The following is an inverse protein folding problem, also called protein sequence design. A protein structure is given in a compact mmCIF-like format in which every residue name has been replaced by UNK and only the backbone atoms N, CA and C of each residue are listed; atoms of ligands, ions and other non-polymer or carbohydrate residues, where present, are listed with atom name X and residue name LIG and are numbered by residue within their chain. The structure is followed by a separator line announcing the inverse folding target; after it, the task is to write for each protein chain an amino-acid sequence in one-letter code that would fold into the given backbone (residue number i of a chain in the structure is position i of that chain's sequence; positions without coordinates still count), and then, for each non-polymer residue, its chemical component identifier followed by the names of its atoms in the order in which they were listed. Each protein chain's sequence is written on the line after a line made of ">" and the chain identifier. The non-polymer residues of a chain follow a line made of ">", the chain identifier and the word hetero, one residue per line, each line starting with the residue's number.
data_IF_930393299389
#
_entry.id   IF_930393299389
#
_cell.length_a   1.000
_cell.length_b   1.000
_cell.length_c   1.000
_cell.angle_alpha   90.00
_cell.angle_beta   90.00
_cell.angle_gamma   90.00
#
_symmetry.space_group_name_H-M   'P 1'
#
loop_
_entity.id
_entity.type
_entity.pdbx_description
1 polymer ?
#
# COMPACT_ATOMS: atom_id res chain seq x y z
N UNK A 1 -40.49 -59.87 -28.21
CA UNK A 1 -41.83 -60.53 -28.45
C UNK A 1 -41.99 -59.96 -29.74
N UNK A 2 -42.57 -61.11 -30.82
CA UNK A 2 -43.09 -62.29 -29.94
C UNK A 2 -42.97 -63.46 -31.14
N UNK A 3 -43.14 -64.13 -31.02
CA UNK A 3 -43.73 -65.77 -32.03
C UNK A 3 -42.72 -66.30 -33.04
N UNK A 4 -41.72 -67.71 -33.77
CA UNK A 4 -42.19 -68.47 -32.95
C UNK A 4 -43.39 -68.84 -34.00
N UNK A 5 -42.57 -69.79 -34.97
CA UNK A 5 -43.06 -70.45 -36.14
C UNK A 5 -41.93 -71.80 -36.40
N UNK A 6 -41.90 -72.56 -35.98
CA UNK A 6 -41.29 -73.75 -36.04
C UNK A 6 -42.40 -74.05 -37.19
N UNK A 7 -41.78 -74.48 -38.31
CA UNK A 7 -42.39 -75.23 -39.24
C UNK A 7 -41.86 -76.57 -39.34
N UNK A 8 -42.90 -77.43 -38.38
CA UNK A 8 -43.29 -79.05 -38.39
C UNK A 8 -43.10 -79.16 -39.80
N UNK A 9 -41.81 -80.34 -40.20
CA UNK A 9 -41.79 -80.94 -41.06
C UNK A 9 -43.51 -82.41 -40.69
N UNK A 10 -44.26 -82.05 -41.05
CA UNK A 10 -45.09 -82.91 -41.66
C UNK A 10 -44.89 -84.12 -42.54
N UNK A 11 -44.73 -85.29 -42.45
CA UNK A 11 -44.76 -86.52 -43.44
C UNK A 11 -45.90 -86.30 -44.54
N UNK A 12 -45.42 -86.35 -45.58
CA UNK A 12 -46.92 -86.66 -46.60
C UNK A 12 -47.20 -87.99 -45.94
N UNK A 13 -48.01 -87.94 -44.97
CA UNK A 13 -49.20 -88.79 -45.05
C UNK A 13 -49.53 -89.17 -46.35
N UNK A 14 -49.78 -90.43 -46.59
CA UNK A 14 -51.14 -90.90 -47.60
C UNK A 14 -50.95 -90.55 -49.16
N UNK A 15 -50.18 -91.18 -49.75
CA UNK A 15 -50.40 -91.81 -50.86
C UNK A 15 -51.45 -92.79 -50.74
N UNK A 16 -52.53 -92.32 -50.30
CA UNK A 16 -53.87 -93.62 -50.53
C UNK A 16 -54.25 -93.70 -51.76
N UNK A 17 -53.49 -95.22 -52.43
CA UNK A 17 -53.89 -95.87 -53.69
C UNK A 17 -52.83 -96.77 -53.56
N UNK A 18 -52.08 -97.41 -53.27
CA UNK A 18 -51.66 -98.53 -53.70
C UNK A 18 -52.23 -99.37 -52.07
N UNK A 19 -53.38 -100.33 -53.13
CA UNK A 19 -53.60 -101.75 -52.29
C UNK A 19 -54.63 -102.29 -53.30
N UNK A 20 -54.27 -103.43 -53.57
CA UNK A 20 -55.23 -104.66 -54.55
C UNK A 20 -54.54 -104.56 -55.86
N UNK A 21 -54.27 -105.03 -56.68
CA UNK A 21 -54.22 -105.58 -58.38
C UNK A 21 -54.83 -104.98 -58.89
N UNK A 22 -55.61 -104.38 -59.47
CA UNK A 22 -57.14 -105.22 -59.92
C UNK A 22 -56.65 -106.07 -61.49
N UNK A 23 -58.16 -107.24 -61.14
CA UNK A 23 -57.58 -108.50 -62.00
C UNK A 23 -58.80 -108.20 -63.09
N UNK A 24 -58.02 -108.27 -64.33
CA UNK A 24 -58.69 -107.67 -65.55
C UNK A 24 -59.23 -108.73 -66.08
N UNK A 25 -60.28 -109.10 -66.68
CA UNK A 25 -61.15 -110.41 -67.30
C UNK A 25 -60.59 -109.94 -69.03
N UNK A 26 -59.81 -110.76 -69.96
CA UNK A 26 -59.25 -110.68 -71.36
C UNK A 26 -60.05 -109.61 -72.22
N UNK A 27 -61.16 -109.55 -72.01
CA UNK A 27 -62.82 -108.96 -72.72
C UNK A 27 -62.13 -107.23 -72.55
N UNK A 28 -62.11 -107.05 -71.01
CA UNK A 28 -61.93 -106.01 -70.99
C UNK A 28 -60.77 -104.67 -70.53
N UNK A 29 -59.25 -105.91 -70.85
CA UNK A 29 -57.87 -105.09 -70.37
C UNK A 29 -57.49 -104.06 -71.41
N UNK A 30 -58.13 -104.11 -72.51
CA UNK A 30 -58.08 -103.02 -73.31
C UNK A 30 -58.45 -101.88 -73.20
N UNK A 31 -60.16 -102.04 -72.44
CA UNK A 31 -60.70 -100.49 -71.97
C UNK A 31 -60.10 -100.23 -70.57
N UNK A 32 -59.32 -100.76 -69.37
CA UNK A 32 -58.83 -100.35 -68.69
C UNK A 32 -57.11 -99.75 -68.74
N UNK A 33 -56.73 -100.48 -70.06
CA UNK A 33 -55.47 -99.95 -70.57
C UNK A 33 -55.48 -98.36 -71.41
N UNK A 34 -56.68 -98.37 -72.23
CA UNK A 34 -57.30 -97.21 -72.80
C UNK A 34 -57.38 -96.55 -71.41
N UNK A 35 -58.60 -96.56 -70.17
CA UNK A 35 -58.71 -95.59 -69.10
C UNK A 35 -57.35 -94.92 -68.47
N UNK A 36 -55.94 -96.35 -68.07
CA UNK A 36 -54.72 -95.59 -67.63
C UNK A 36 -53.98 -94.65 -68.09
N UNK A 37 -53.96 -95.21 -69.99
CA UNK A 37 -53.42 -93.95 -70.84
C UNK A 37 -53.98 -92.68 -70.79
N UNK A 38 -55.51 -92.84 -71.13
CA UNK A 38 -56.14 -91.43 -70.79
C UNK A 38 -55.67 -90.92 -69.42
N UNK A 39 -55.09 -91.66 -68.21
CA UNK A 39 -55.06 -90.99 -66.93
C UNK A 39 -53.47 -90.54 -66.80
N UNK A 40 -52.93 -91.50 -67.27
CA UNK A 40 -51.62 -90.91 -67.70
C UNK A 40 -50.83 -90.26 -68.28
N UNK A 41 -51.97 -89.91 -70.01
CA UNK A 41 -51.87 -88.82 -70.41
C UNK A 41 -52.25 -87.37 -69.59
N UNK A 42 -53.41 -87.55 -68.97
CA UNK A 42 -53.89 -86.44 -68.37
C UNK A 42 -52.97 -85.96 -66.93
N UNK A 43 -52.06 -86.96 -66.74
CA UNK A 43 -51.19 -86.85 -65.40
C UNK A 43 -50.32 -85.93 -66.14
N UNK A 44 -49.65 -86.71 -67.22
CA UNK A 44 -48.02 -85.95 -67.84
C UNK A 44 -48.70 -84.35 -68.48
N UNK A 45 -50.05 -84.15 -68.84
CA UNK A 45 -50.62 -82.66 -69.20
C UNK A 45 -50.95 -81.45 -67.85
N UNK A 46 -51.10 -82.74 -66.44
CA UNK A 46 -50.94 -81.74 -65.71
C UNK A 46 -49.61 -81.29 -64.84
N UNK A 47 -48.63 -82.43 -65.15
CA UNK A 47 -47.53 -81.90 -64.86
C UNK A 47 -46.74 -80.87 -65.82
N UNK A 48 -46.84 -80.89 -66.69
CA UNK A 48 -46.12 -79.77 -68.39
C UNK A 48 -46.56 -78.64 -67.81
N UNK A 49 -48.25 -78.45 -67.14
CA UNK A 49 -49.10 -77.62 -66.85
C UNK A 49 -48.27 -76.80 -65.53
N UNK A 50 -47.99 -77.66 -64.47
CA UNK A 50 -47.21 -77.48 -62.77
C UNK A 50 -46.07 -76.90 -63.30
N UNK A 51 -45.52 -77.49 -64.11
CA UNK A 51 -43.91 -76.95 -64.45
C UNK A 51 -43.75 -75.79 -65.37
N UNK A 52 -44.78 -75.29 -66.40
CA UNK A 52 -45.08 -73.90 -66.90
C UNK A 52 -45.75 -72.89 -65.76
N UNK A 53 -46.23 -73.07 -64.72
CA UNK A 53 -47.02 -72.57 -64.38
C UNK A 53 -45.59 -72.49 -62.74
N UNK A 54 -44.84 -73.19 -62.50
CA UNK A 54 -43.69 -73.14 -61.72
C UNK A 54 -43.02 -72.14 -62.13
N UNK A 55 -42.20 -72.34 -63.55
CA UNK A 55 -41.24 -71.17 -64.31
C UNK A 55 -42.22 -69.75 -64.38
N UNK A 56 -43.08 -69.80 -64.84
CA UNK A 56 -43.82 -68.23 -64.77
C UNK A 56 -44.03 -67.68 -63.77
N UNK A 57 -44.11 -68.96 -62.44
CA UNK A 57 -44.14 -68.04 -60.97
C UNK A 57 -42.25 -67.74 -60.56
N UNK A 58 -41.92 -68.53 -61.01
CA UNK A 58 -40.11 -68.10 -60.64
C UNK A 58 -40.07 -67.03 -61.43
N UNK A 59 -40.44 -66.68 -62.87
CA UNK A 59 -40.22 -65.53 -63.33
C UNK A 59 -40.47 -64.22 -62.82
N UNK A 60 -42.09 -64.65 -62.42
CA UNK A 60 -42.43 -63.28 -61.84
C UNK A 60 -41.96 -62.99 -60.01
N UNK A 61 -41.56 -64.21 -59.48
CA UNK A 61 -40.90 -63.81 -58.50
C UNK A 61 -39.53 -62.74 -58.36
N UNK A 62 -38.91 -63.44 -59.73
CA UNK A 62 -37.36 -63.02 -59.85
C UNK A 62 -37.77 -61.70 -60.03
N UNK A 63 -37.96 -61.50 -61.10
CA UNK A 63 -38.90 -59.46 -61.26
C UNK A 63 -39.39 -58.62 -60.03
N UNK A 64 -39.86 -59.27 -59.06
CA UNK A 64 -40.32 -58.95 -57.80
C UNK A 64 -38.93 -58.63 -57.06
N UNK A 65 -37.87 -59.70 -56.70
CA UNK A 65 -37.35 -59.29 -56.19
C UNK A 65 -36.20 -58.33 -56.71
N UNK A 66 -35.88 -58.48 -58.01
CA UNK A 66 -35.26 -56.57 -58.70
C UNK A 66 -35.66 -55.84 -58.24
N UNK A 67 -37.02 -55.82 -58.29
CA UNK A 67 -37.91 -54.46 -58.02
C UNK A 67 -37.81 -54.19 -56.68
N UNK A 68 -37.64 -55.28 -55.73
CA UNK A 68 -37.69 -55.06 -54.23
C UNK A 68 -36.00 -54.58 -54.02
N UNK A 69 -35.16 -54.61 -54.59
CA UNK A 69 -33.78 -54.41 -54.45
C UNK A 69 -33.59 -53.14 -54.80
N UNK A 70 -33.85 -52.50 -55.62
CA UNK A 70 -34.07 -51.55 -56.37
C UNK A 70 -35.05 -50.26 -55.09
N UNK A 71 -36.03 -50.84 -54.39
CA UNK A 71 -37.07 -49.72 -53.82
C UNK A 71 -35.74 -50.40 -52.62
N UNK A 72 -35.47 -50.82 -52.14
CA UNK A 72 -34.35 -50.57 -51.11
C UNK A 72 -33.23 -49.98 -51.34
N UNK A 73 -32.53 -49.49 -52.48
CA UNK A 73 -31.22 -49.07 -52.38
C UNK A 73 -31.60 -47.13 -52.72
N UNK A 74 -33.13 -47.45 -53.19
CA UNK A 74 -33.69 -46.01 -53.57
C UNK A 74 -33.82 -45.42 -51.86
N UNK A 75 -34.77 -46.42 -51.08
CA UNK A 75 -34.87 -45.72 -49.78
C UNK A 75 -33.72 -45.27 -48.95
N UNK A 76 -32.55 -46.50 -48.88
CA UNK A 76 -31.15 -46.29 -48.29
C UNK A 76 -30.41 -44.97 -48.57
N UNK A 77 -30.66 -44.19 -50.41
CA UNK A 77 -30.35 -43.29 -50.55
C UNK A 77 -31.30 -42.05 -50.43
N UNK A 78 -32.11 -42.15 -50.21
CA UNK A 78 -32.90 -41.61 -49.21
C UNK A 78 -32.80 -41.08 -48.16
N UNK A 79 -32.41 -42.03 -47.17
CA UNK A 79 -32.16 -41.83 -45.75
C UNK A 79 -30.92 -40.95 -45.80
N UNK A 80 -29.98 -41.30 -46.94
CA UNK A 80 -28.83 -40.75 -46.73
C UNK A 80 -29.12 -39.09 -46.81
N UNK A 81 -29.58 -38.89 -47.86
CA UNK A 81 -30.05 -37.30 -48.62
C UNK A 81 -30.87 -36.96 -47.22
N UNK A 82 -31.72 -37.20 -46.55
CA UNK A 82 -32.40 -36.92 -45.33
C UNK A 82 -31.54 -36.38 -43.93
N UNK A 83 -30.46 -37.66 -44.08
CA UNK A 83 -29.35 -36.80 -42.72
C UNK A 83 -28.43 -35.85 -43.36
N UNK A 84 -27.89 -35.94 -44.55
CA UNK A 84 -27.49 -34.73 -45.24
C UNK A 84 -28.14 -33.41 -44.93
N UNK A 85 -29.42 -33.37 -45.90
CA UNK A 85 -30.64 -32.30 -45.51
C UNK A 85 -30.53 -31.50 -43.84
N UNK A 86 -30.74 -32.57 -43.04
CA UNK A 86 -30.59 -32.59 -41.88
C UNK A 86 -29.51 -31.67 -41.10
N UNK A 87 -28.08 -32.37 -41.25
CA UNK A 87 -27.10 -31.76 -41.31
C UNK A 87 -26.60 -30.65 -41.81
N UNK A 88 -26.91 -30.27 -42.85
CA UNK A 88 -26.64 -28.78 -44.18
C UNK A 88 -28.06 -27.72 -43.25
N UNK A 89 -28.89 -28.13 -42.25
CA UNK A 89 -29.88 -27.16 -41.75
C UNK A 89 -29.18 -27.04 -40.56
N UNK A 90 -28.38 -27.84 -39.96
CA UNK A 90 -28.08 -27.61 -38.65
C UNK A 90 -26.46 -26.99 -38.35
N UNK A 91 -25.69 -26.78 -39.77
CA UNK A 91 -24.44 -26.47 -40.33
C UNK A 91 -25.18 -24.88 -40.36
N UNK A 92 -26.37 -24.27 -41.25
CA UNK A 92 -26.96 -23.10 -41.56
C UNK A 92 -27.26 -22.25 -39.99
N UNK A 93 -27.99 -23.09 -39.00
CA UNK A 93 -28.22 -22.52 -38.05
C UNK A 93 -27.00 -21.79 -37.14
N UNK A 94 -26.05 -22.71 -37.15
CA UNK A 94 -24.42 -22.51 -36.39
C UNK A 94 -24.27 -21.52 -36.99
N UNK A 95 -24.01 -21.29 -38.09
CA UNK A 95 -23.33 -20.15 -38.89
C UNK A 95 -24.01 -18.61 -39.13
N UNK A 96 -25.27 -18.92 -38.50
CA UNK A 96 -26.43 -17.98 -38.49
C UNK A 96 -26.14 -17.06 -37.43
N UNK A 97 -26.22 -18.06 -36.28
CA UNK A 97 -26.16 -17.88 -34.49
C UNK A 97 -24.47 -17.26 -34.44
N UNK A 98 -23.58 -18.07 -34.78
CA UNK A 98 -21.82 -17.22 -35.25
C UNK A 98 -21.81 -16.03 -35.50
N UNK A 99 -22.69 -15.75 -36.44
CA UNK A 99 -22.84 -14.38 -37.16
C UNK A 99 -23.12 -13.61 -36.22
N UNK A 100 -24.44 -13.74 -35.35
CA UNK A 100 -25.33 -12.91 -34.44
C UNK A 100 -24.25 -12.21 -33.30
N UNK A 101 -23.52 -13.79 -32.64
CA UNK A 101 -22.64 -13.54 -31.85
C UNK A 101 -21.14 -12.73 -31.97
N UNK A 102 -21.14 -12.42 -33.52
CA UNK A 102 -19.73 -11.62 -33.82
C UNK A 102 -20.50 -10.21 -33.79
N UNK A 103 -21.69 -10.82 -34.31
CA UNK A 103 -22.38 -8.73 -34.26
C UNK A 103 -22.15 -8.12 -33.04
N UNK A 104 -22.81 -8.85 -32.18
CA UNK A 104 -22.92 -8.64 -30.47
C UNK A 104 -21.54 -8.41 -30.26
N UNK A 105 -20.51 -9.08 -30.36
CA UNK A 105 -19.06 -8.88 -29.66
C UNK A 105 -18.40 -7.17 -30.00
N UNK A 106 -18.96 -7.18 -31.42
CA UNK A 106 -18.40 -5.66 -31.93
C UNK A 106 -19.44 -5.01 -31.77
N UNK A 107 -20.88 -4.86 -31.17
CA UNK A 107 -21.69 -3.88 -30.99
C UNK A 107 -20.74 -3.53 -29.36
N UNK A 108 -20.40 -4.59 -28.48
CA UNK A 108 -19.86 -4.32 -27.06
C UNK A 108 -18.87 -3.31 -27.27
N UNK A 109 -18.12 -3.72 -28.39
CA UNK A 109 -16.42 -3.36 -28.43
C UNK A 109 -16.46 -1.79 -28.78
N UNK A 110 -17.75 -1.64 -29.98
CA UNK A 110 -18.40 -0.04 -29.95
C UNK A 110 -19.12 0.93 -28.64
N UNK A 111 -19.45 0.12 -27.98
CA UNK A 111 -19.69 0.84 -26.74
C UNK A 111 -18.61 1.04 -25.46
N UNK A 112 -17.55 0.13 -25.55
CA UNK A 112 -16.26 -0.02 -24.86
C UNK A 112 -15.68 1.21 -25.37
N UNK A 113 -15.67 1.56 -26.86
CA UNK A 113 -14.73 2.75 -27.41
C UNK A 113 -14.88 3.81 -27.07
N UNK A 114 -16.40 4.11 -27.05
CA UNK A 114 -17.04 5.05 -26.54
C UNK A 114 -16.91 5.21 -25.52
N UNK A 115 -17.09 4.45 -24.47
CA UNK A 115 -17.04 4.69 -23.32
C UNK A 115 -15.62 5.33 -22.80
N UNK A 116 -14.18 4.71 -23.40
CA UNK A 116 -12.62 4.90 -23.41
C UNK A 116 -12.47 6.50 -23.88
N UNK A 117 -13.44 7.01 -25.09
CA UNK A 117 -12.50 8.15 -25.32
C UNK A 117 -13.89 8.89 -24.52
N UNK A 118 -15.07 9.24 -23.78
CA UNK A 118 -14.70 10.08 -22.75
C UNK A 118 -14.11 10.00 -21.54
N UNK A 119 -13.82 8.97 -21.41
CA UNK A 119 -12.77 8.59 -19.97
C UNK A 119 -11.54 9.43 -20.38
N UNK A 120 -10.98 9.28 -21.91
CA UNK A 120 -9.95 9.91 -22.32
C UNK A 120 -10.09 11.86 -22.49
N UNK A 121 -11.29 12.10 -22.34
CA UNK A 121 -11.35 13.31 -22.42
C UNK A 121 -11.24 13.88 -21.20
N UNK A 122 -11.98 13.12 -19.92
CA UNK A 122 -12.30 13.61 -18.59
C UNK A 122 -10.08 13.52 -18.16
N UNK A 123 -10.02 12.35 -18.63
CA UNK A 123 -8.60 12.19 -17.86
C UNK A 123 -7.89 13.63 -18.69
N UNK A 124 -7.73 13.98 -19.89
CA UNK A 124 -7.25 15.20 -20.50
C UNK A 124 -7.49 16.29 -19.78
N UNK A 125 -8.36 16.39 -19.41
CA UNK A 125 -9.08 18.10 -18.43
C UNK A 125 -8.49 17.18 -17.12
N UNK A 126 -8.62 16.56 -16.50
CA UNK A 126 -7.91 16.94 -15.31
C UNK A 126 -6.54 17.10 -14.95
N UNK A 127 -6.03 16.53 -16.24
CA UNK A 127 -4.23 16.49 -16.62
C UNK A 127 -3.69 18.09 -16.60
N UNK A 128 -4.82 18.84 -17.08
CA UNK A 128 -4.77 20.16 -17.85
C UNK A 128 -5.07 21.21 -16.48
N UNK A 129 -5.75 20.58 -15.66
CA UNK A 129 -6.47 21.08 -14.22
C UNK A 129 -4.82 21.32 -13.57
N UNK A 130 -4.63 19.96 -13.52
CA UNK A 130 -2.93 19.60 -12.43
C UNK A 130 -2.13 20.31 -12.95
N UNK A 131 -2.02 20.19 -14.40
CA UNK A 131 -1.11 21.22 -15.07
C UNK A 131 -0.69 23.04 -14.38
N UNK A 132 -2.29 23.55 -14.63
CA UNK A 132 -2.29 24.88 -14.24
C UNK A 132 -2.06 25.01 -12.49
N UNK A 133 -2.69 24.16 -12.24
CA UNK A 133 -2.25 24.16 -10.64
C UNK A 133 -1.05 24.21 -10.04
N UNK A 134 -0.17 23.46 -11.15
CA UNK A 134 1.15 23.05 -10.79
C UNK A 134 2.18 24.41 -11.12
N UNK A 135 1.37 24.99 -12.38
CA UNK A 135 2.25 26.47 -12.93
C UNK A 135 1.67 27.33 -12.00
N UNK A 136 0.46 27.39 -11.10
CA UNK A 136 0.32 28.70 -10.23
C UNK A 136 1.31 28.57 -8.59
N UNK A 137 1.58 27.18 -8.52
CA UNK A 137 2.57 26.83 -7.46
C UNK A 137 3.67 27.46 -7.75
N UNK A 138 3.77 26.49 -8.81
CA UNK A 138 5.49 26.95 -9.29
C UNK A 138 5.79 28.54 -9.71
N UNK A 139 4.63 29.27 -10.02
CA UNK A 139 4.59 30.68 -10.15
C UNK A 139 5.47 31.41 -9.39
N UNK A 140 6.45 32.12 -9.60
CA UNK A 140 7.40 32.92 -8.77
C UNK A 140 6.78 33.97 -7.64
N UNK A 141 5.44 34.19 -8.16
CA UNK A 141 4.56 35.32 -7.50
C UNK A 141 4.30 34.33 -6.40
N UNK A 142 4.35 33.19 -5.84
CA UNK A 142 3.33 32.59 -4.90
C UNK A 142 4.99 32.24 -3.85
N UNK A 143 5.72 31.65 -4.48
CA UNK A 143 7.16 31.82 -4.26
C UNK A 143 7.57 32.81 -3.70
N UNK A 144 7.35 34.48 -4.21
CA UNK A 144 7.66 35.51 -3.98
C UNK A 144 6.88 35.54 -2.43
N UNK A 145 5.21 35.63 -2.40
CA UNK A 145 4.97 35.76 -1.65
C UNK A 145 5.12 35.05 -0.30
N UNK A 146 5.46 33.93 -0.04
CA UNK A 146 5.50 33.35 0.79
C UNK A 146 7.02 33.46 1.43
N UNK A 147 8.04 33.65 0.66
CA UNK A 147 9.41 34.16 0.59
C UNK A 147 9.22 35.92 1.48
N UNK A 148 8.05 36.42 1.36
CA UNK A 148 7.83 37.77 1.69
C UNK A 148 7.48 37.86 2.59
N UNK A 149 6.08 37.12 3.52
CA UNK A 149 5.50 36.71 4.59
C UNK A 149 6.76 35.64 5.65
N UNK A 150 7.41 34.79 5.39
CA UNK A 150 8.48 34.53 5.74
C UNK A 150 10.17 35.38 6.37
N UNK A 151 10.22 36.52 5.70
CA UNK A 151 10.70 37.41 5.70
C UNK A 151 9.78 37.98 6.87
N UNK A 152 8.67 38.58 6.59
CA UNK A 152 8.17 39.71 7.34
C UNK A 152 7.72 38.60 9.12
N UNK A 153 7.70 37.62 8.67
CA UNK A 153 7.67 36.42 10.12
C UNK A 153 9.33 36.88 11.00
N UNK A 154 10.15 36.26 10.23
CA UNK A 154 11.26 36.40 10.86
C UNK A 154 11.78 37.49 11.42
N UNK A 155 11.26 38.94 10.64
CA UNK A 155 11.97 40.30 11.40
C UNK A 155 10.72 40.52 12.75
N UNK A 156 9.62 40.23 12.85
CA UNK A 156 9.18 40.23 13.43
C UNK A 156 9.54 39.47 14.78
N UNK A 157 9.85 38.50 14.79
CA UNK A 157 10.46 37.16 15.71
C UNK A 157 11.75 37.75 15.36
N UNK A 158 13.00 38.48 15.25
CA UNK A 158 13.88 39.36 15.36
C UNK A 158 13.79 40.61 16.34
N UNK A 159 12.22 41.28 16.45
CA UNK A 159 12.42 42.35 16.78
C UNK A 159 11.42 41.64 18.34
N UNK A 160 10.98 40.68 18.69
CA UNK A 160 10.41 40.15 19.98
C UNK A 160 11.30 39.70 20.33
N UNK A 161 12.54 38.91 20.18
CA UNK A 161 13.92 38.39 20.64
C UNK A 161 14.84 39.44 21.23
N UNK A 162 14.72 40.76 20.21
CA UNK A 162 15.05 41.83 20.34
C UNK A 162 14.91 42.65 22.02
N UNK A 163 13.48 42.55 22.30
CA UNK A 163 13.08 43.10 23.45
C UNK A 163 13.14 41.92 24.87
N UNK A 164 13.17 41.03 24.49
CA UNK A 164 13.80 39.70 25.31
C UNK A 164 15.44 40.27 25.66
N UNK A 165 16.06 40.54 25.05
CA UNK A 165 17.44 40.58 24.66
C UNK A 165 17.60 42.25 26.03
N UNK A 166 16.78 43.07 25.15
CA UNK A 166 16.48 44.21 26.47
C UNK A 166 15.64 43.82 27.78
N UNK A 167 15.09 43.30 27.73
CA UNK A 167 14.54 43.23 29.41
C UNK A 167 16.08 41.98 29.88
N UNK A 168 16.56 40.80 29.61
CA UNK A 168 17.56 40.33 29.98
C UNK A 168 19.22 40.70 29.11
N UNK A 169 19.67 41.87 29.31
CA UNK A 169 20.81 42.26 29.21
C UNK A 169 21.86 41.21 29.53
N UNK A 170 23.03 40.82 28.55
CA UNK A 170 24.15 39.72 28.77
C UNK A 170 24.82 41.10 28.10
N UNK A 171 25.89 41.13 29.48
CA UNK A 171 27.02 42.01 29.35
C UNK A 171 28.34 40.89 29.89
N UNK A 172 29.13 41.09 28.58
CA UNK A 172 30.83 40.51 29.25
C UNK A 172 30.94 41.47 30.04
N UNK A 173 31.83 40.83 31.18
CA UNK A 173 32.55 41.81 32.20
C UNK A 173 33.49 42.02 31.17
N UNK A 174 33.88 42.84 30.87
CA UNK A 174 35.31 43.67 30.22
C UNK A 174 36.22 44.20 31.42
N UNK A 175 37.40 43.84 32.16
CA UNK A 175 37.50 43.90 32.75
C UNK A 175 38.35 45.53 32.84
N UNK A 176 37.83 46.67 33.19
CA UNK A 176 38.60 47.83 33.28
C UNK A 176 39.37 47.95 34.67
N UNK A 177 40.48 47.40 34.26
CA UNK A 177 41.76 47.58 34.99
C UNK A 177 42.22 49.13 34.97
N UNK A 178 41.64 50.00 35.70
CA UNK A 178 42.02 51.61 35.74
C UNK A 178 43.75 51.07 36.36
N UNK A 179 44.34 51.13 35.75
CA UNK A 179 45.64 51.93 36.55
C UNK A 179 45.97 53.49 36.35
N UNK A 180 45.69 54.03 37.32
CA UNK A 180 46.59 55.68 37.00
C UNK A 180 47.72 55.58 37.38
N UNK A 181 48.73 56.29 36.86
CA UNK A 181 49.76 57.38 37.13
C UNK A 181 51.33 56.14 37.12
N UNK A 182 52.35 57.11 36.25
CA UNK A 182 53.38 57.35 36.71
C UNK A 182 54.31 57.15 35.07
N UNK A 183 54.62 57.69 34.07
CA UNK A 183 55.61 58.31 33.66
C UNK A 183 56.64 57.95 33.60
N UNK A 184 57.50 58.41 32.91
CA UNK A 184 58.86 58.39 31.98
C UNK A 184 59.76 57.31 31.50
N UNK A 185 59.71 57.63 30.42
CA UNK A 185 61.30 57.62 29.78
C UNK A 185 61.60 56.29 28.89
N UNK A 186 62.10 56.47 27.64
CA UNK A 186 63.10 55.91 26.70
C UNK A 186 63.61 54.60 26.48
N UNK A 187 63.82 54.56 24.98
CA UNK A 187 64.41 54.02 23.90
C UNK A 187 64.51 52.68 23.52
N UNK A 188 64.56 52.53 22.34
CA UNK A 188 65.09 51.45 21.71
C UNK A 188 65.47 49.93 21.52
N UNK A 189 65.14 49.29 20.40
CA UNK A 189 65.37 48.34 19.83
C UNK A 189 65.91 47.26 20.35
N UNK A 190 65.13 46.21 20.05
CA UNK A 190 65.74 45.24 19.87
C UNK A 190 65.10 43.78 18.62
N UNK A 191 65.29 43.67 17.53
CA UNK A 191 65.11 42.22 16.72
C UNK A 191 65.01 40.78 17.65
N UNK A 192 63.98 40.30 17.77
CA UNK A 192 64.29 38.91 17.09
C UNK A 192 62.68 37.90 17.22
N UNK A 193 62.61 37.24 16.13
CA UNK A 193 61.65 35.95 15.87
C UNK A 193 60.25 35.79 16.87
N UNK A 194 59.16 35.85 16.62
CA UNK A 194 58.12 35.55 17.10
C UNK A 194 57.59 34.14 16.17
N UNK A 195 58.34 33.02 16.96
CA UNK A 195 57.37 31.77 16.13
C UNK A 195 56.64 31.49 16.35
N UNK A 196 55.72 30.86 15.78
CA UNK A 196 54.17 30.32 15.15
C UNK A 196 54.00 29.38 16.20
N UNK A 197 53.36 29.07 17.34
CA UNK A 197 52.39 27.36 17.39
C UNK A 197 51.55 27.87 18.74
N UNK A 198 50.44 27.48 18.70
CA UNK A 198 49.56 26.92 19.63
C UNK A 198 48.38 27.97 19.80
N UNK A 199 47.44 27.65 19.23
CA UNK A 199 46.20 28.36 19.71
C UNK A 199 45.84 28.24 21.42
N UNK A 200 45.47 29.43 21.69
CA UNK A 200 44.74 29.52 23.39
C UNK A 200 43.37 29.15 22.99
N UNK A 201 42.39 28.49 23.70
CA UNK A 201 40.95 28.87 23.73
C UNK A 201 40.41 30.59 23.96
N UNK A 202 39.83 30.72 23.58
CA UNK A 202 39.13 32.10 23.79
C UNK A 202 38.94 31.85 25.06
N UNK A 203 39.60 32.48 26.27
CA UNK A 203 38.87 32.54 27.62
C UNK A 203 37.39 33.48 27.66
N UNK A 204 36.36 32.76 27.95
CA UNK A 204 35.19 33.34 27.81
C UNK A 204 35.27 34.22 29.46
N UNK A 205 34.90 35.41 28.83
CA UNK A 205 34.86 35.98 30.32
C UNK A 205 33.33 36.13 30.94
N UNK A 206 33.37 35.82 32.04
CA UNK A 206 32.29 36.15 32.74
C UNK A 206 31.39 36.89 32.40
N UNK A 207 30.16 36.10 31.80
CA UNK A 207 28.96 36.44 31.28
C UNK A 207 27.96 36.93 32.63
N UNK A 208 27.16 38.05 32.31
CA UNK A 208 26.65 38.66 33.62
C UNK A 208 24.90 38.27 32.97
N UNK A 209 23.52 38.51 33.52
CA UNK A 209 22.48 38.48 33.27
C UNK A 209 21.99 39.46 34.25
N UNK A 210 21.87 40.92 34.13
CA UNK A 210 21.15 42.09 34.81
C UNK A 210 22.29 42.20 35.86
N UNK A 211 23.56 41.82 35.90
CA UNK A 211 24.46 42.13 36.26
C UNK A 211 24.71 41.12 37.63
N UNK A 212 23.76 40.37 37.19
CA UNK A 212 23.94 38.90 38.22
C UNK A 212 25.11 38.00 37.20
N UNK A 213 26.57 37.15 38.17
CA UNK A 213 26.91 36.17 37.76
C UNK A 213 26.42 34.78 37.59
N UNK A 214 26.26 33.73 37.07
CA UNK A 214 26.15 32.39 37.13
C UNK A 214 27.89 32.15 37.78
N UNK A 215 27.99 31.91 38.40
CA UNK A 215 29.51 31.69 39.39
C UNK A 215 29.06 29.86 38.68
N UNK A 216 29.98 29.48 38.12
CA UNK A 216 29.78 28.11 37.91
C UNK A 216 30.59 27.08 39.51
N UNK A 217 29.35 26.86 40.51
CA UNK A 217 29.44 26.48 41.93
C UNK A 217 31.04 25.01 41.72
N UNK A 218 31.65 25.26 42.09
CA UNK A 218 32.77 23.82 42.41
C UNK A 218 31.80 23.18 43.60
N UNK A 219 30.84 22.24 42.87
CA UNK A 219 30.27 21.23 43.63
C UNK A 219 31.16 20.38 44.69
N UNK A 220 32.44 20.68 44.22
CA UNK A 220 33.64 19.68 45.19
C UNK A 220 33.66 20.55 46.72
N UNK A 221 33.51 21.73 46.99
CA UNK A 221 33.61 22.75 48.47
C UNK A 221 32.12 23.53 48.51
N UNK A 222 31.59 23.02 49.18
CA UNK A 222 30.39 24.04 50.15
C UNK A 222 31.24 24.12 51.57
N UNK A 223 31.67 25.47 51.59
CA UNK A 223 32.21 25.92 52.52
C UNK A 223 31.02 26.54 53.58
N UNK A 224 31.05 25.97 54.44
CA UNK A 224 29.69 26.23 55.57
C UNK A 224 29.26 27.58 55.72
N UNK A 225 29.75 28.88 55.08
CA UNK A 225 29.59 30.16 55.76
C UNK A 225 29.57 30.95 54.91
N UNK A 226 29.70 30.71 53.32
CA UNK A 226 29.97 32.01 52.39
C UNK A 226 29.03 32.05 50.87
N UNK A 227 28.10 30.84 51.14
CA UNK A 227 26.94 30.27 49.41
C UNK A 227 25.55 30.87 49.44
N UNK A 228 24.95 31.05 50.76
CA UNK A 228 23.21 31.45 50.45
C UNK A 228 22.94 32.40 49.77
N UNK A 229 23.66 33.44 49.90
CA UNK A 229 23.56 34.87 48.64
C UNK A 229 24.18 34.09 47.38
N UNK A 230 25.37 33.88 47.07
CA UNK A 230 25.80 32.99 45.45
C UNK A 230 24.62 32.00 45.38
N UNK A 231 23.98 31.13 46.27
CA UNK A 231 23.12 30.08 45.26
C UNK A 231 21.81 30.54 45.23
N UNK A 232 21.48 31.81 46.19
CA UNK A 232 20.22 32.54 45.36
C UNK A 232 20.27 33.76 44.20
N UNK A 233 21.67 34.12 44.27
CA UNK A 233 22.07 34.61 42.95
C UNK A 233 22.27 33.90 41.96
N UNK A 234 22.59 32.78 41.45
CA UNK A 234 22.76 31.59 40.83
C UNK A 234 21.70 31.03 40.17
N UNK A 235 20.42 30.95 40.98
CA UNK A 235 19.08 30.43 41.15
C UNK A 235 18.27 31.67 40.65
N UNK A 236 18.46 32.99 41.07
CA UNK A 236 17.65 34.19 39.75
C UNK A 236 18.25 34.07 38.57
N UNK A 237 19.44 33.99 38.33
CA UNK A 237 20.55 34.12 37.13
C UNK A 237 19.33 32.59 36.28
N UNK A 238 19.45 31.65 36.95
CA UNK A 238 18.71 30.25 36.08
C UNK A 238 17.54 30.73 35.78
N UNK A 239 16.41 31.20 36.73
CA UNK A 239 15.00 31.75 36.53
C UNK A 239 14.98 32.48 35.31
N UNK A 240 16.14 33.25 35.76
CA UNK A 240 15.70 34.44 34.50
C UNK A 240 16.39 34.11 33.05
N UNK A 241 16.77 32.91 33.07
CA UNK A 241 17.49 32.08 31.59
C UNK A 241 16.02 31.12 31.03
N UNK A 242 15.62 30.48 31.78
CA UNK A 242 14.41 29.97 32.22
C UNK A 242 13.27 30.70 31.45
N UNK A 243 12.80 31.92 32.08
CA UNK A 243 12.32 32.67 31.19
C UNK A 243 12.45 33.81 30.14
N UNK A 244 13.31 33.42 29.70
CA UNK A 244 13.85 34.15 28.63
C UNK A 244 14.12 32.82 27.44
N UNK A 245 14.57 31.51 27.45
CA UNK A 245 14.51 30.68 26.96
C UNK A 245 13.26 30.45 26.78
N UNK A 246 11.87 30.05 27.17
CA UNK A 246 10.86 30.03 27.54
C UNK A 246 9.95 30.95 26.15
N UNK A 247 10.08 32.28 26.31
CA UNK A 247 9.55 33.56 25.59
C UNK A 247 10.47 32.89 23.80
N UNK A 248 11.78 32.77 24.03
CA UNK A 248 12.23 32.48 22.85
C UNK A 248 11.56 31.63 21.93
N UNK A 249 11.22 30.10 22.94
CA UNK A 249 10.97 29.52 22.30
C UNK A 249 9.27 29.41 21.74
N UNK A 250 8.78 30.46 22.46
CA UNK A 250 7.07 30.53 21.92
C UNK A 250 7.05 31.44 20.98
N UNK A 251 8.37 32.53 20.66
CA UNK A 251 8.15 33.60 19.50
C UNK A 251 8.64 32.91 18.16
N UNK A 252 9.35 31.74 18.47
CA UNK A 252 9.98 30.64 17.80
C UNK A 252 9.12 30.00 16.71
N UNK A 253 8.32 29.57 17.60
CA UNK A 253 6.99 28.48 17.81
C UNK A 253 7.68 27.03 17.56
N UNK A 254 8.32 26.79 18.57
CA UNK A 254 9.45 25.63 18.63
C UNK A 254 8.98 24.78 20.27
N UNK A 255 8.24 24.21 20.32
CA UNK A 255 7.82 23.30 21.34
C UNK A 255 9.01 22.69 22.27
N UNK A 256 9.74 23.00 23.85
CA UNK A 256 10.40 22.67 24.54
C UNK A 256 10.62 21.44 24.96
N UNK A 257 11.55 20.55 24.81
CA UNK A 257 11.61 19.37 25.03
C UNK A 257 11.52 18.76 26.57
N UNK A 258 11.99 20.05 27.26
CA UNK A 258 11.84 20.30 28.79
C UNK A 258 10.95 21.11 29.13
N UNK A 259 9.59 20.70 29.25
CA UNK A 259 8.80 22.02 29.79
C UNK A 259 8.86 22.56 31.24
N UNK A 260 8.99 24.20 31.19
CA UNK A 260 9.68 24.94 32.06
C UNK A 260 8.30 25.56 32.80
N UNK A 261 8.57 25.23 34.47
CA UNK A 261 7.52 25.72 35.43
C UNK A 261 8.37 27.26 35.96
N UNK A 262 8.32 28.17 35.73
CA UNK A 262 8.36 29.28 35.90
C UNK A 262 8.19 29.69 37.67
N UNK A 263 9.11 29.82 38.43
CA UNK A 263 9.37 30.53 39.74
C UNK A 263 9.47 31.61 40.39
N UNK A 264 10.40 31.91 39.40
CA UNK A 264 11.73 33.03 39.39
C UNK A 264 12.88 32.23 39.71
N UNK A 265 13.68 32.69 40.85
CA UNK A 265 14.74 32.04 41.88
C UNK A 265 14.30 30.59 42.30
N UNK A 266 13.84 30.30 42.11
CA UNK A 266 12.49 28.91 42.16
C UNK A 266 11.85 28.02 41.34
N UNK A 267 12.48 28.25 39.70
CA UNK A 267 11.74 27.73 38.67
C UNK A 267 12.26 26.17 38.76
N UNK A 268 11.58 25.74 37.84
CA UNK A 268 11.84 23.99 37.74
C UNK A 268 11.54 23.76 36.49
N UNK A 269 12.25 22.34 36.05
CA UNK A 269 11.72 21.71 34.70
C UNK A 269 11.50 19.91 34.72
N UNK A 270 11.09 19.83 33.63
CA UNK A 270 10.08 18.72 33.81
C UNK A 270 10.80 17.81 32.59
N UNK A 271 11.06 16.27 33.21
CA UNK A 271 11.79 15.47 32.49
C UNK A 271 10.58 14.34 32.00
N UNK A 272 10.11 13.79 31.15
CA UNK A 272 8.72 13.27 30.95
C UNK A 272 9.59 11.91 29.81
N UNK A 273 11.55 11.70 29.96
CA UNK A 273 12.14 10.54 30.17
C UNK A 273 11.13 9.52 30.67
N UNK A 274 10.70 7.82 30.44
CA UNK A 274 10.24 6.48 31.37
C UNK A 274 11.18 6.57 32.55
N UNK A 275 10.89 7.22 33.63
CA UNK A 275 12.21 6.70 34.68
C UNK A 275 11.84 5.05 35.03
N UNK A 276 13.05 4.47 34.98
CA UNK A 276 12.97 2.45 35.18
C UNK A 276 12.54 2.79 36.65
N UNK A 277 12.55 4.01 37.95
CA UNK A 277 12.93 3.56 38.99
C UNK A 277 10.95 3.84 39.36
N UNK A 278 10.07 3.67 38.21
CA UNK A 278 8.74 3.57 39.26
C UNK A 278 8.54 1.73 39.34
N UNK A 279 9.54 1.12 38.44
CA UNK A 279 8.94 -0.31 39.15
C UNK A 279 9.62 -1.09 40.46
N UNK A 280 9.01 0.04 41.55
CA UNK A 280 8.75 -0.79 42.91
C UNK A 280 7.61 -0.66 43.40
N UNK A 281 6.24 -1.01 42.90
CA UNK A 281 5.51 -1.89 44.22
C UNK A 281 4.13 -2.68 42.88
N UNK A 282 4.64 -3.66 42.52
CA UNK A 282 3.76 -4.70 42.48
C UNK A 282 2.39 -4.24 41.69
N UNK A 283 2.72 -5.28 40.51
CA UNK A 283 1.36 -6.40 40.01
C UNK A 283 0.03 -5.49 40.07
N UNK A 284 -0.68 -5.31 38.96
CA UNK A 284 -1.67 -5.28 37.82
C UNK A 284 -1.63 -5.12 36.48
N UNK A 285 -1.80 -5.87 35.67
CA UNK A 285 -2.04 -5.17 34.47
C UNK A 285 -2.92 -4.10 33.82
N UNK A 286 -2.36 -3.42 32.77
CA UNK A 286 -2.96 -3.01 31.55
C UNK A 286 -2.54 -1.41 31.19
N UNK A 287 -1.37 -1.42 30.19
CA UNK A 287 -0.81 -0.10 29.78
C UNK A 287 -2.13 1.34 29.36
N UNK A 288 -3.37 1.16 28.98
CA UNK A 288 -4.30 1.71 28.48
C UNK A 288 -5.57 2.65 29.71
N UNK A 289 -5.22 2.46 31.09
CA UNK A 289 -6.06 3.44 32.00
C UNK A 289 -4.97 4.01 33.08
N UNK A 290 -4.05 4.73 32.77
CA UNK A 290 -3.18 5.25 33.98
C UNK A 290 -2.97 6.80 32.98
N UNK A 291 -4.08 7.29 32.91
CA UNK A 291 -3.44 8.71 31.89
C UNK A 291 -4.20 9.68 33.21
N UNK A 292 -4.13 9.44 34.68
CA UNK A 292 -4.47 10.71 35.84
C UNK A 292 -3.29 10.53 36.50
N UNK A 293 -2.73 11.66 36.45
CA UNK A 293 -1.99 12.54 37.13
C UNK A 293 -0.53 11.57 38.02
N UNK A 294 -0.08 11.16 37.25
CA UNK A 294 1.49 11.14 37.37
C UNK A 294 2.37 12.63 37.13
N UNK A 295 2.45 13.81 37.72
CA UNK A 295 3.33 14.60 37.36
C UNK A 295 4.25 14.58 37.20
N UNK A 296 4.90 14.72 36.28
CA UNK A 296 6.19 14.30 35.78
C UNK A 296 7.43 14.68 36.44
N UNK A 297 8.71 14.05 37.03
CA UNK A 297 9.56 14.45 38.07
C UNK A 297 10.30 15.91 37.50
N UNK A 298 9.88 16.78 38.80
CA UNK A 298 10.46 18.47 39.06
C UNK A 298 12.11 18.42 39.31
N UNK A 299 12.10 18.70 38.22
CA UNK A 299 14.16 19.17 38.94
C UNK A 299 14.37 20.26 39.17
N UNK A 300 14.65 20.76 40.02
CA UNK A 300 14.54 22.30 40.53
C UNK A 300 16.10 23.17 39.42
N UNK A 301 15.83 23.98 39.10
CA UNK A 301 16.67 24.87 38.82
C UNK A 301 17.65 25.68 39.69
N UNK A 302 17.95 25.35 41.14
CA UNK A 302 18.46 26.14 42.19
C UNK A 302 18.86 24.99 42.93
N UNK A 303 20.06 25.22 43.49
CA UNK A 303 20.50 24.64 44.96
C UNK A 303 19.40 24.73 46.07
N UNK A 304 19.08 23.21 46.29
CA UNK A 304 17.89 22.92 47.83
C UNK A 304 18.76 22.14 48.41
N UNK A 305 19.06 22.32 49.56
CA UNK A 305 20.05 21.51 50.21
C UNK A 305 21.35 20.75 49.92
N UNK A 306 21.42 19.35 50.04
CA UNK A 306 22.19 18.34 49.75
C UNK A 306 22.22 17.88 48.33
N UNK A 307 20.76 18.17 47.49
CA UNK A 307 20.62 17.84 46.51
C UNK A 307 21.19 18.57 45.40
N UNK A 308 22.07 18.95 45.75
CA UNK A 308 23.27 19.61 44.23
C UNK A 308 23.36 18.73 42.44
N UNK A 309 22.91 17.30 42.76
CA UNK A 309 23.09 16.42 41.52
C UNK A 309 21.51 16.82 40.43
N UNK A 310 20.17 16.88 41.45
CA UNK A 310 19.30 17.17 41.10
C UNK A 310 19.33 18.33 40.05
N UNK A 311 20.05 19.38 41.02
CA UNK A 311 19.77 21.12 40.47
C UNK A 311 20.73 20.87 39.27
N UNK A 312 22.24 19.82 39.02
CA UNK A 312 23.07 20.20 38.22
C UNK A 312 22.17 19.63 36.99
N UNK A 313 21.90 18.49 37.24
CA UNK A 313 20.62 18.04 35.86
C UNK A 313 20.13 18.50 35.49
N UNK A 314 18.63 19.25 35.87
CA UNK A 314 18.00 20.40 35.56
C UNK A 314 18.87 21.79 34.61
N UNK A 315 19.66 21.78 35.38
CA UNK A 315 20.77 23.04 34.83
C UNK A 315 21.02 21.84 33.13
N UNK A 316 21.47 20.68 33.36
CA UNK A 316 21.63 20.33 31.87
C UNK A 316 20.75 19.99 30.78
N UNK A 317 19.60 19.55 31.31
CA UNK A 317 18.32 19.85 30.50
C UNK A 317 17.91 21.19 30.29
N UNK A 318 17.96 22.37 30.80
CA UNK A 318 17.75 23.64 30.13
C UNK A 318 18.64 23.89 29.33
N UNK A 319 20.17 23.25 29.14
CA UNK A 319 21.11 23.23 28.11
C UNK A 319 20.43 22.64 26.70
N UNK A 320 19.93 21.69 27.29
CA UNK A 320 19.52 20.84 25.84
C UNK A 320 18.20 21.33 25.52
N UNK A 321 17.88 22.19 25.46
CA UNK A 321 16.36 23.13 25.18
C UNK A 321 17.27 24.01 24.64
N UNK A 322 18.10 24.89 24.86
CA UNK A 322 19.03 25.64 24.57
C UNK A 322 19.36 25.38 22.92
N UNK A 323 20.20 24.12 23.00
CA UNK A 323 21.03 23.61 22.28
C UNK A 323 19.92 22.88 20.91
N UNK A 324 18.48 22.73 21.58
CA UNK A 324 17.42 22.67 20.61
C UNK A 324 17.30 23.56 19.84
N UNK A 325 17.11 25.29 20.00
CA UNK A 325 16.37 26.66 20.06
C UNK A 325 17.67 26.98 18.91
N UNK A 326 19.28 26.50 19.02
CA UNK A 326 20.07 26.66 18.68
C UNK A 326 20.18 25.86 17.06
N UNK A 327 19.82 24.64 17.37
CA UNK A 327 20.13 23.68 15.94
C UNK A 327 18.85 24.51 15.28
N UNK A 328 17.77 24.55 15.70
CA UNK A 328 16.56 25.22 14.86
C UNK A 328 17.03 26.53 14.43
N UNK A 329 17.92 27.33 14.56
CA UNK A 329 18.09 28.99 13.79
C UNK A 329 19.71 27.89 13.13
N UNK A 330 20.11 26.76 12.97
CA UNK A 330 21.34 26.35 12.83
C UNK A 330 22.95 26.33 12.84
N UNK A 331 22.70 26.78 14.27
CA UNK A 331 23.95 27.15 14.61
C UNK A 331 24.03 25.77 16.03
N UNK A 332 25.57 25.18 16.00
CA UNK A 332 25.87 24.46 17.27
C UNK A 332 26.08 25.02 18.48
N UNK A 333 25.90 24.47 19.53
CA UNK A 333 26.53 24.54 21.24
C UNK A 333 27.20 24.70 21.23
N UNK A 334 27.83 25.47 22.39
CA UNK A 334 29.06 25.38 22.67
C UNK A 334 29.67 24.03 24.19
N UNK A 335 28.24 23.70 24.21
CA UNK A 335 28.26 22.37 24.96
C UNK A 335 26.90 22.56 26.11
N UNK A 336 27.63 21.14 27.31
CA UNK A 336 26.71 21.67 27.98
C UNK A 336 26.64 21.99 29.46
N UNK A 337 27.39 23.30 29.58
CA UNK A 337 27.85 24.15 31.00
C UNK A 337 27.81 25.42 30.60
N UNK A 338 27.57 25.46 29.10
CA UNK A 338 27.64 27.24 28.99
C UNK A 338 26.64 28.01 28.25
N UNK A 339 25.46 27.53 29.26
CA UNK A 339 23.94 28.07 29.37
C UNK A 339 24.00 29.43 29.10
N UNK A 340 24.82 30.06 29.48
CA UNK A 340 24.64 31.55 29.65
C UNK A 340 25.26 31.90 28.29
N UNK A 341 26.05 31.36 27.47
CA UNK A 341 26.83 31.80 26.10
C UNK A 341 25.97 31.05 25.20
N UNK A 342 25.40 30.11 25.04
CA UNK A 342 24.59 29.56 24.44
C UNK A 342 23.69 30.66 24.19
N UNK A 343 22.72 30.83 25.09
CA UNK A 343 21.81 31.79 25.48
C UNK A 343 22.36 33.22 24.73
N UNK A 344 23.18 33.48 24.42
CA UNK A 344 23.98 35.02 23.79
C UNK A 344 24.19 34.91 22.24
N UNK A 345 24.52 33.80 22.58
CA UNK A 345 24.69 33.23 20.98
C UNK A 345 23.81 33.46 20.15
N UNK A 346 22.61 32.24 20.74
CA UNK A 346 21.05 32.65 20.33
C UNK A 346 20.67 33.71 19.63
N UNK A 347 20.27 34.70 20.67
CA UNK A 347 20.19 35.85 20.75
C UNK A 347 21.16 36.61 19.49
N UNK A 348 22.46 36.53 19.20
CA UNK A 348 22.77 37.74 18.73
C UNK A 348 22.78 36.75 17.45
N UNK A 349 22.30 35.44 16.96
CA UNK A 349 22.05 35.03 15.62
C UNK A 349 21.06 35.36 15.38
N UNK A 350 19.89 35.60 16.34
CA UNK A 350 18.30 35.62 15.63
C UNK A 350 17.94 37.48 15.55
N UNK A 351 19.17 38.29 16.15
CA UNK A 351 19.59 39.40 16.14
C UNK A 351 19.89 39.84 14.87
N UNK A 352 20.89 38.83 13.88
CA UNK A 352 21.96 39.33 13.33
C UNK A 352 20.68 39.42 11.62
N UNK A 353 21.31 39.93 10.68
CA UNK A 353 20.56 40.82 9.31
C UNK A 353 20.48 38.74 8.75
N UNK A 354 21.75 38.11 8.74
CA UNK A 354 21.47 36.75 8.20
C UNK A 354 20.36 35.84 9.03
N UNK A 355 19.54 36.00 9.59
CA UNK A 355 18.39 35.58 10.52
C UNK A 355 17.12 35.90 9.59
N UNK A 356 17.03 36.96 8.35
CA UNK A 356 16.18 37.51 7.92
C UNK A 356 15.98 36.78 6.68
N UNK A 357 17.26 36.73 6.17
CA UNK A 357 17.57 35.51 4.71
C UNK A 357 17.46 34.46 4.72
N UNK A 358 17.49 33.72 5.81
CA UNK A 358 17.29 32.31 6.03
C UNK A 358 15.97 32.07 5.69
#
# INVERSE_FOLDING_TARGET
>A
MAAGTEWELSPLEGIEGAETPKIVEWEDLQEELARLWSLSAALKKAEERKESLAQKLESIIEARRESLRLTNELKEMRQKLEVQKVAIANLSIHTVKTSEDVKNRRAQLCFAIRMLLVSGKTLSAAHQQLQEANKLLSGKRVHWHLRNLQKMLRTRQQYMVSQVATLYPMKGLEQTCKEKQGSDNKSRDSTASCSLNVSKAPQLSPLTILGLQLTALPLKRMGFFSDKKEIQRSATVLGYVAHAVLLIASYLDVPLRYPLRLGGSCSYIHDYAPSIESLSSDLSANPIITGMSMKPPEFPLFLEGQDTTRAAYAIFLLNKDLEQLLNDVGAESLGPRHVLANLKELMRIIQSQQYIDI
#
